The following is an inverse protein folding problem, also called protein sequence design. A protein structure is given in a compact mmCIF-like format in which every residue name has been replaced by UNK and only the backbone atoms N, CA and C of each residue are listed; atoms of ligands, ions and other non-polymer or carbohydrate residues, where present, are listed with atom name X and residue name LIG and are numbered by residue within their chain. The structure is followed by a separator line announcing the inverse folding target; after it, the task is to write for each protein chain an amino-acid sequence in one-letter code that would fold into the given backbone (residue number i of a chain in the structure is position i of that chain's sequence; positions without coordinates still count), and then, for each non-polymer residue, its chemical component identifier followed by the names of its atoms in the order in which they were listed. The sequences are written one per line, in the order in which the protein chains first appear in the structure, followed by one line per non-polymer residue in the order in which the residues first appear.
data_IF_405650145040
#
_entry.id   IF_405650145040
#
_cell.length_a   1.000
_cell.length_b   1.000
_cell.length_c   1.000
_cell.angle_alpha   90.00
_cell.angle_beta   90.00
_cell.angle_gamma   90.00
#
_symmetry.space_group_name_H-M   'P 1'
#
loop_
_entity.id
_entity.type
_entity.pdbx_description
1 polymer ?
#
# COMPACT_ATOMS: atom_id res chain seq x y z
N UNK A 1 10.94 1.61 22.24
CA UNK A 1 11.88 1.94 20.44
C UNK A 1 10.91 2.11 19.36
N UNK A 2 10.86 3.11 18.52
CA UNK A 2 10.20 3.27 17.50
C UNK A 2 10.71 2.32 16.70
N UNK A 3 9.74 1.18 15.82
CA UNK A 3 9.79 0.17 15.18
C UNK A 3 9.62 1.24 13.29
N UNK A 4 10.94 0.55 12.92
CA UNK A 4 10.60 1.08 11.54
C UNK A 4 9.72 -0.09 10.51
N UNK A 5 9.32 0.18 9.58
CA UNK A 5 8.55 -0.79 8.98
C UNK A 5 8.33 -0.23 7.48
N UNK A 6 7.76 -1.50 6.61
CA UNK A 6 8.25 -1.18 4.94
C UNK A 6 6.24 -1.51 5.10
N UNK A 7 5.65 -0.79 3.91
CA UNK A 7 4.36 -0.86 3.41
C UNK A 7 4.60 -1.85 2.33
N UNK A 8 3.54 -3.13 1.64
CA UNK A 8 3.60 -3.32 0.48
C UNK A 8 2.42 -3.28 0.03
N UNK A 9 2.24 -2.72 -0.96
CA UNK A 9 0.76 -2.44 -1.53
C UNK A 9 0.43 -3.35 -3.28
N UNK A 10 -0.69 -3.88 -2.98
CA UNK A 10 -1.23 -4.73 -4.17
C UNK A 10 -2.44 -3.74 -4.62
N UNK A 11 -2.88 -3.44 -5.60
CA UNK A 11 -3.83 -2.61 -5.68
C UNK A 11 -4.59 -3.81 -6.76
N UNK A 12 -5.90 -4.69 -7.09
CA UNK A 12 -6.88 -5.08 -7.71
C UNK A 12 -7.91 -4.36 -8.18
N UNK A 13 -9.02 -4.89 -8.67
CA UNK A 13 -10.14 -4.14 -9.05
C UNK A 13 -11.08 -3.59 -8.35
N UNK A 14 -11.35 -4.62 -7.08
CA UNK A 14 -12.41 -3.99 -5.94
C UNK A 14 -11.38 -3.72 -4.54
N UNK A 15 -10.10 -4.16 -4.49
CA UNK A 15 -9.34 -4.52 -3.32
C UNK A 15 -7.84 -3.81 -3.41
N UNK A 16 -7.33 -3.07 -2.38
CA UNK A 16 -6.08 -3.10 -1.92
C UNK A 16 -5.44 -3.94 -0.68
N UNK A 17 -4.56 -4.99 -1.23
CA UNK A 17 -4.07 -6.19 -0.60
C UNK A 17 -2.93 -4.99 -0.40
N UNK A 18 -2.56 -5.85 1.00
CA UNK A 18 -1.69 -5.15 1.64
C UNK A 18 -0.41 -6.10 2.97
N UNK A 19 0.54 -6.17 2.87
CA UNK A 19 1.59 -6.33 3.73
C UNK A 19 2.54 -5.22 4.63
N UNK A 20 2.56 -5.82 6.02
CA UNK A 20 3.19 -4.92 6.47
C UNK A 20 4.35 -5.51 7.66
N UNK A 21 5.75 -4.98 6.89
CA UNK A 21 6.37 -5.74 7.40
C UNK A 21 7.98 -4.84 8.49
N UNK A 22 7.90 -5.02 9.78
CA UNK A 22 9.18 -4.83 10.56
C UNK A 22 10.34 -4.77 9.86
N UNK A 23 11.57 -3.74 10.15
CA UNK A 23 12.49 -3.77 9.40
C UNK A 23 13.19 -3.76 10.96
N UNK A 24 13.68 -5.38 10.84
CA UNK A 24 14.86 -5.24 11.60
C UNK A 24 16.72 -5.31 12.05
N UNK A 25 17.28 -4.59 12.69
CA UNK A 25 18.14 -4.45 12.54
C UNK A 25 19.64 -4.90 11.76
N UNK A 26 18.76 -6.30 11.80
CA UNK A 26 19.78 -7.21 10.33
C UNK A 26 19.41 -7.21 9.16
N UNK A 27 18.42 -5.87 8.90
CA UNK A 27 17.93 -5.51 7.70
C UNK A 27 16.72 -6.79 7.18
N UNK A 28 16.23 -7.80 7.86
CA UNK A 28 15.56 -8.66 7.52
C UNK A 28 14.10 -8.46 7.67
N UNK A 29 13.03 -8.81 6.72
CA UNK A 29 11.76 -8.31 6.88
C UNK A 29 10.91 -8.80 7.65
N UNK A 30 10.27 -8.84 8.92
CA UNK A 30 9.26 -9.51 10.00
C UNK A 30 7.87 -8.80 9.45
N UNK A 31 7.25 -10.19 8.77
CA UNK A 31 5.60 -9.92 8.61
C UNK A 31 4.98 -9.58 9.99
N UNK A 32 4.33 -8.68 10.07
CA UNK A 32 3.88 -8.10 11.40
C UNK A 32 1.98 -8.47 10.99
N UNK A 33 1.87 -7.56 9.58
CA UNK A 33 0.33 -7.89 9.32
C UNK A 33 0.15 -8.34 8.21
N UNK A 34 -0.55 -8.80 7.58
CA UNK A 34 -1.76 -8.80 5.62
C UNK A 34 -3.00 -8.28 6.09
N UNK A 35 -3.76 -8.16 5.66
CA UNK A 35 -5.02 -7.49 4.87
C UNK A 35 -5.58 -6.99 4.11
N UNK A 36 -6.53 -6.77 3.52
CA UNK A 36 -7.44 -5.20 2.47
C UNK A 36 -7.68 -4.12 2.86
N UNK A 37 -7.69 -3.25 1.94
CA UNK A 37 -8.78 -2.34 2.08
C UNK A 37 -9.83 -3.25 1.13
N UNK A 38 -10.64 -3.48 1.53
CA UNK A 38 -12.38 -3.70 0.40
C UNK A 38 -13.09 -1.77 -0.33
N UNK A 39 -13.01 -2.43 -1.60
CA UNK A 39 -13.68 -0.65 -1.95
C UNK A 39 -14.62 -1.69 -2.80
N UNK A 40 -15.41 -2.09 -2.50
CA UNK A 40 -16.50 -2.44 -3.34
C UNK A 40 -17.77 -1.79 -2.27
N UNK A 41 -18.91 -2.50 -2.73
CA UNK A 41 -20.47 -1.69 -2.26
C UNK A 41 -19.94 -1.63 -0.48
N UNK A 42 -19.36 -2.77 0.12
CA UNK A 42 -19.40 -2.38 1.41
C UNK A 42 -17.68 -2.41 2.23
N UNK A 43 -16.89 -1.30 2.01
CA UNK A 43 -15.52 -0.97 1.89
C UNK A 43 -15.42 -1.12 3.70
N UNK A 44 -14.57 -1.60 3.59
CA UNK A 44 -13.89 -1.68 5.03
C UNK A 44 -12.41 -2.36 4.96
N UNK A 45 -11.65 -1.95 6.15
CA UNK A 45 -10.11 -2.51 6.41
C UNK A 45 -9.93 -3.73 7.28
N UNK A 46 -9.39 -5.05 6.75
CA UNK A 46 -10.04 -5.77 7.41
C UNK A 46 -8.01 -6.62 7.33
N UNK A 47 -7.41 -7.06 8.53
CA UNK A 47 -6.16 -7.61 8.49
C UNK A 47 -5.98 -8.13 10.03
N UNK A 48 -4.95 -9.51 9.54
CA UNK A 48 -4.49 -9.90 10.00
C UNK A 48 -3.14 -10.51 10.91
N UNK A 49 -2.63 -10.66 11.54
CA UNK A 49 -1.12 -10.97 12.34
C UNK A 49 -1.01 -12.31 10.95
N UNK A 50 0.34 -12.78 11.43
CA UNK A 50 1.15 -13.76 10.53
C UNK A 50 0.56 -14.99 11.33
N UNK A 51 0.13 -15.21 12.55
CA UNK A 51 -0.34 -16.63 12.68
C UNK A 51 -2.08 -16.42 13.15
N UNK A 52 -2.59 -15.36 12.13
CA UNK A 52 -4.12 -15.67 11.79
C UNK A 52 -4.71 -14.46 12.87
N UNK A 53 -3.94 -14.06 14.07
CA UNK A 53 -5.12 -13.29 15.13
C UNK A 53 -5.70 -11.96 14.21
N UNK A 54 -6.69 -12.09 14.32
CA UNK A 54 -7.39 -11.09 13.39
C UNK A 54 -7.18 -9.74 14.44
N UNK A 55 -6.53 -8.29 13.51
CA UNK A 55 -5.72 -7.17 14.42
C UNK A 55 -7.08 -6.00 13.91
N UNK A 56 -7.42 -6.51 12.84
CA UNK A 56 -8.42 -5.08 12.32
C UNK A 56 -9.46 -5.68 11.45
N UNK A 57 -10.84 -5.29 12.06
CA UNK A 57 -12.18 -5.53 10.69
C UNK A 57 -13.17 -4.47 11.16
N UNK A 58 -12.99 -3.60 10.17
CA UNK A 58 -13.82 -2.30 10.33
C UNK A 58 -14.20 -1.44 9.29
N UNK A 59 -15.43 -1.34 9.13
CA UNK A 59 -16.52 -0.59 7.75
C UNK A 59 -15.27 0.74 7.55
N UNK A 60 -15.38 1.17 6.50
CA UNK A 60 -14.99 2.33 5.90
C UNK A 60 -16.10 3.32 5.45
N UNK A 61 -16.31 4.74 5.85
CA UNK A 61 -17.20 5.55 5.31
C UNK A 61 -16.23 6.35 4.25
N UNK A 62 -17.32 7.46 3.91
CA UNK A 62 -16.68 7.99 2.43
C UNK A 62 -16.00 7.32 1.21
N UNK A 63 -15.15 8.46 0.63
CA UNK A 63 -14.73 7.63 -0.36
C UNK A 63 -13.73 6.93 0.06
N UNK A 64 -14.02 5.35 -0.57
CA UNK A 64 -13.47 4.35 0.10
C UNK A 64 -11.73 3.95 -0.32
N UNK A 65 -11.31 4.92 -1.65
CA UNK A 65 -9.94 4.45 -2.32
C UNK A 65 -8.96 5.55 -1.21
N UNK A 66 -9.62 6.70 -1.26
CA UNK A 66 -8.73 7.99 -0.25
C UNK A 66 -8.71 7.63 1.29
N UNK A 67 -9.97 7.97 1.88
CA UNK A 67 -10.07 7.65 2.90
C UNK A 67 -9.91 6.29 3.49
N UNK A 68 -9.84 5.39 2.84
CA UNK A 68 -9.44 3.78 3.02
C UNK A 68 -7.82 3.72 2.87
N UNK A 69 -7.17 4.41 2.36
CA UNK A 69 -5.36 4.12 2.16
C UNK A 69 -5.16 5.38 4.01
N UNK A 70 -6.01 6.52 4.02
CA UNK A 70 -5.86 7.21 4.81
C UNK A 70 -6.18 6.15 6.56
N UNK A 71 -6.98 5.72 6.58
CA UNK A 71 -7.45 5.03 7.67
C UNK A 71 -6.27 3.31 8.34
N UNK A 72 -6.17 3.34 6.69
CA UNK A 72 -4.27 2.17 6.82
C UNK A 72 -3.64 2.80 7.38
N UNK A 73 -3.20 4.46 7.12
CA UNK A 73 -1.75 4.54 7.63
C UNK A 73 -2.01 4.52 9.19
N UNK A 74 -3.25 5.57 9.43
CA UNK A 74 -3.29 5.89 11.03
C UNK A 74 -4.13 4.61 11.75
N UNK A 75 -3.96 3.27 11.19
CA UNK A 75 -4.35 1.98 11.60
C UNK A 75 -3.01 1.39 12.28
N UNK A 76 -2.17 1.59 11.28
CA UNK A 76 -0.63 1.19 11.41
C UNK A 76 0.26 2.01 12.79
N UNK A 77 -0.15 3.09 12.38
CA UNK A 77 0.90 3.66 13.24
C UNK A 77 0.48 4.06 14.74
N UNK A 78 -0.97 4.41 14.86
CA UNK A 78 -1.71 4.36 16.01
C UNK A 78 -2.10 3.18 16.72
N UNK A 79 -2.50 2.32 16.10
CA UNK A 79 -3.18 1.10 16.44
C UNK A 79 -1.78 -0.26 16.16
N UNK A 80 -1.11 -0.22 15.35
CA UNK A 80 0.20 -1.42 15.83
C UNK A 80 1.33 -1.17 16.29
N UNK A 81 1.47 -0.28 17.58
CA UNK A 81 2.12 -0.57 18.54
C UNK A 81 3.28 0.99 17.76
N UNK A 82 2.89 2.02 17.64
CA UNK A 82 3.71 3.68 17.13
C UNK A 82 4.60 2.89 16.45
N UNK A 83 4.22 1.92 14.84
CA UNK A 83 5.77 1.92 14.46
C UNK A 83 5.73 3.09 13.13
N UNK A 84 6.53 3.57 12.93
CA UNK A 84 7.29 4.68 12.01
C UNK A 84 6.88 3.81 10.55
N UNK A 85 6.19 4.71 9.54
CA UNK A 85 6.73 3.59 8.11
C UNK A 85 7.47 4.61 7.30
N UNK A 86 8.76 3.74 6.23
CA UNK A 86 9.64 4.58 6.29
C UNK A 86 9.86 4.33 5.00
N UNK A 87 9.31 3.20 4.18
CA UNK A 87 8.95 2.95 2.68
C UNK A 87 7.60 2.49 2.42
N UNK A 88 6.98 2.50 1.07
CA UNK A 88 6.07 2.02 1.08
C UNK A 88 6.33 0.89 -0.80
N UNK A 89 5.92 -0.06 -0.67
CA UNK A 89 6.52 -0.88 -2.27
C UNK A 89 5.28 -0.83 -3.01
N UNK A 90 5.14 -0.57 -4.22
CA UNK A 90 3.58 -0.93 -4.75
C UNK A 90 4.23 -1.89 -5.79
N UNK A 91 3.31 -2.78 -5.87
CA UNK A 91 3.34 -3.79 -7.31
C UNK A 91 2.69 -2.94 -8.55
N UNK A 92 3.18 -2.97 -9.46
CA UNK A 92 3.09 -2.18 -10.82
C UNK A 92 2.99 -3.58 -11.53
N UNK A 93 1.80 -3.82 -12.50
CA UNK A 93 1.23 -4.25 -13.67
C UNK A 93 2.50 -4.69 -14.73
N UNK A 94 2.68 -3.53 -15.12
CA UNK A 94 3.43 -3.17 -16.42
C UNK A 94 4.78 -2.24 -16.24
N UNK A 95 5.67 -2.74 -16.49
CA UNK A 95 6.86 -1.55 -16.50
C UNK A 95 7.26 -1.10 -17.87
N UNK A 96 7.16 -2.41 -18.88
CA UNK A 96 7.09 -1.84 -20.26
C UNK A 96 8.84 -2.33 -20.19
N UNK A 97 10.12 -1.99 -21.35
CA UNK A 97 10.87 -2.14 -21.50
C UNK A 97 11.91 -1.62 -20.76
N UNK A 98 11.33 -0.37 -19.86
CA UNK A 98 12.20 0.85 -19.39
C UNK A 98 12.38 0.38 -17.68
N UNK A 99 10.96 0.32 -17.21
CA UNK A 99 10.73 -0.50 -15.64
C UNK A 99 11.04 -1.95 -15.92
N UNK A 100 12.22 -2.51 -16.11
CA UNK A 100 12.73 -4.15 -15.54
C UNK A 100 13.20 -4.00 -14.45
N UNK A 101 13.16 -3.73 -13.33
CA UNK A 101 13.61 -3.72 -12.10
C UNK A 101 13.14 -2.51 -10.73
N UNK A 102 13.57 -3.40 -9.72
CA UNK A 102 12.15 -2.23 -8.62
C UNK A 102 13.37 -0.77 -8.19
N UNK A 103 12.26 0.76 -9.13
CA UNK A 103 12.89 1.47 -9.15
C UNK A 103 12.37 2.32 -7.35
N UNK A 104 12.77 3.71 -7.06
CA UNK A 104 12.33 4.61 -6.60
C UNK A 104 11.28 5.44 -7.46
N UNK A 105 10.08 5.34 -6.87
CA UNK A 105 9.12 6.24 -7.84
C UNK A 105 9.47 7.96 -7.46
N UNK A 106 9.58 8.60 -8.95
CA UNK A 106 9.80 9.85 -8.74
C UNK A 106 8.26 10.60 -9.51
N UNK A 107 8.13 12.11 -9.48
CA UNK A 107 7.20 12.17 -10.94
C UNK A 107 7.53 11.68 -11.76
N UNK A 108 8.50 11.62 -12.71
CA UNK A 108 8.95 11.53 -13.80
C UNK A 108 9.07 10.06 -13.75
N UNK A 109 8.66 8.89 -12.72
CA UNK A 109 8.71 7.27 -13.05
C UNK A 109 7.09 7.47 -13.11
N UNK A 110 6.65 8.19 -12.03
CA UNK A 110 5.16 7.97 -12.35
C UNK A 110 4.34 8.24 -13.60
N UNK A 111 4.89 9.06 -14.37
CA UNK A 111 4.24 9.68 -15.50
C UNK A 111 5.10 8.92 -16.67
N UNK A 112 5.61 8.29 -16.56
CA UNK A 112 6.97 7.06 -17.60
C UNK A 112 5.45 5.51 -17.58
N UNK A 113 5.10 5.28 -15.94
CA UNK A 113 4.26 4.24 -15.90
C UNK A 113 3.29 4.44 -16.11
N UNK A 114 2.25 6.02 -16.34
CA UNK A 114 0.90 6.27 -16.56
C UNK A 114 0.59 5.98 -18.29
N UNK A 115 1.52 6.31 -18.70
CA UNK A 115 2.10 6.57 -20.37
C UNK A 115 2.12 4.60 -20.94
N UNK A 116 2.09 3.94 -20.11
CA UNK A 116 2.24 2.11 -20.48
C UNK A 116 0.52 2.10 -19.98
N UNK A 117 -0.16 2.43 -19.72
CA UNK A 117 -1.76 2.29 -19.47
C UNK A 117 -2.04 1.96 -20.96
N UNK A 118 -1.56 2.06 -21.95
CA UNK A 118 -2.34 1.12 -23.08
C UNK A 118 -2.11 -0.43 -22.75
N UNK A 119 -0.72 -0.87 -22.35
CA UNK A 119 -0.71 -1.88 -22.32
C UNK A 119 -1.80 -2.92 -21.36
N UNK A 120 -1.72 -2.08 -20.28
CA UNK A 120 -2.48 -2.74 -19.12
C UNK A 120 -3.69 -2.05 -18.58
N UNK A 121 -4.97 -1.52 -19.27
CA UNK A 121 -6.21 -0.53 -19.41
C UNK A 121 -6.37 -0.83 -18.19
N UNK A 122 -7.04 -2.14 -17.72
CA UNK A 122 -7.86 -2.03 -16.35
C UNK A 122 -6.64 -2.43 -15.31
N UNK A 123 -5.64 -2.13 -15.19
CA UNK A 123 -4.73 -2.78 -14.66
C UNK A 123 -3.56 -1.45 -13.87
N UNK A 124 -3.61 -1.14 -14.87
CA UNK A 124 -2.17 0.45 -14.81
C UNK A 124 -2.59 1.17 -13.99
N UNK A 125 -3.72 1.99 -14.46
CA UNK A 125 -4.51 2.93 -13.20
C UNK A 125 -4.70 2.96 -11.97
N UNK A 126 -5.05 1.66 -12.01
CA UNK A 126 -5.12 1.52 -10.17
C UNK A 126 -4.15 0.88 -9.54
N UNK A 127 -3.18 0.43 -9.90
CA UNK A 127 -1.71 0.42 -9.39
C UNK A 127 -1.13 2.03 -9.18
N UNK A 128 -1.37 2.39 -9.95
CA UNK A 128 -0.73 3.95 -9.43
C UNK A 128 -1.82 4.80 -8.91
N UNK A 129 -3.43 4.67 -8.95
CA UNK A 129 -3.91 5.90 -7.17
C UNK A 129 -3.45 5.37 -6.46
N UNK A 130 -2.94 4.28 -5.91
CA UNK A 130 -2.51 4.28 -4.37
C UNK A 130 -1.07 5.37 -4.28
N UNK A 131 -0.25 4.97 -5.20
CA UNK A 131 0.31 5.99 -5.24
C UNK A 131 0.63 7.47 -4.91
N UNK A 132 -0.19 7.75 -5.52
CA UNK A 132 -0.61 9.27 -5.54
C UNK A 132 -1.18 9.62 -4.55
N UNK A 133 -2.24 8.91 -3.80
CA UNK A 133 -2.27 9.12 -2.58
C UNK A 133 -1.58 9.57 -1.49
N UNK A 134 -0.91 7.93 -1.63
CA UNK A 134 0.11 8.16 -0.78
C UNK A 134 1.05 9.95 -0.68
N UNK A 135 1.90 9.93 -1.93
CA UNK A 135 2.40 10.86 -2.42
C UNK A 135 1.61 12.62 -1.65
N UNK A 136 0.36 12.79 -1.43
CA UNK A 136 -0.36 13.51 -1.01
C UNK A 136 -0.43 13.17 0.66
N UNK A 137 -0.57 12.28 0.63
CA UNK A 137 -0.51 12.20 2.26
C UNK A 137 0.31 12.17 3.13
N UNK A 138 1.25 11.47 2.44
CA UNK A 138 2.62 11.50 3.11
C UNK A 138 4.11 11.45 2.16
N UNK A 139 3.92 12.92 1.53
CA UNK A 139 5.17 13.20 0.72
C UNK A 139 6.67 12.83 1.18
N UNK A 140 7.07 12.27 2.74
CA UNK A 140 7.94 12.02 3.05
C UNK A 140 8.03 10.09 3.02
N UNK A 141 7.54 9.41 2.62
CA UNK A 141 7.29 8.18 2.48
C UNK A 141 7.38 7.72 0.83
#
# INVERSE_FOLDING_TARGET
MMRHAILALNAGSSSIKFGLYDLEPSAELQLVSRGKLDLGDAPKLSAKAADGTVQCDRPLAGDARNAGIDALLDWIESELGGRKLIAAGHRIVHGGREFVEPVRLTPAVIEGLDRLTPLAPLHQPRSLAPIRTLAVLRPDL
#
